data_IF_441331188865
#
_entry.id   IF_441331188865
#
_cell.length_a   1.000
_cell.length_b   1.000
_cell.length_c   1.000
_cell.angle_alpha   90.00
_cell.angle_beta   90.00
_cell.angle_gamma   90.00
#
_symmetry.space_group_name_H-M   'P 1'
#
loop_
_entity.id
_entity.type
_entity.pdbx_description
1 polymer ?
#
# COMPACT_ATOMS: atom_id res chain seq x y z
N UNK A 1 24.16 -17.48 16.96
CA UNK A 1 23.30 -17.14 16.56
C UNK A 1 22.29 -17.97 15.90
N UNK A 2 21.37 -18.43 16.25
CA UNK A 2 20.87 -20.21 15.26
C UNK A 2 20.42 -19.36 13.80
N UNK A 3 20.67 -20.51 12.95
CA UNK A 3 20.65 -19.95 11.22
C UNK A 3 19.21 -19.69 11.54
N UNK A 4 18.39 -20.53 11.97
CA UNK A 4 17.01 -20.94 11.33
C UNK A 4 16.31 -19.50 12.09
N UNK A 5 17.05 -18.79 13.38
CA UNK A 5 16.22 -17.61 14.05
C UNK A 5 16.30 -16.31 12.76
N UNK A 6 17.64 -16.24 12.24
CA UNK A 6 17.88 -15.34 10.97
C UNK A 6 16.98 -15.48 9.58
N UNK A 7 16.88 -16.90 9.24
CA UNK A 7 15.85 -16.80 8.33
C UNK A 7 14.08 -16.32 8.79
N UNK A 8 13.88 -16.60 9.62
CA UNK A 8 12.86 -16.59 10.46
C UNK A 8 12.89 -14.45 10.28
N UNK A 9 13.62 -13.97 10.82
CA UNK A 9 13.47 -12.97 10.62
C UNK A 9 13.16 -12.01 9.65
N UNK A 10 14.24 -12.45 8.54
CA UNK A 10 14.07 -12.30 7.15
C UNK A 10 13.02 -12.62 6.46
N UNK A 11 12.16 -13.01 6.97
CA UNK A 11 10.98 -13.53 6.28
C UNK A 11 9.64 -13.00 6.55
N UNK A 12 9.70 -12.23 8.25
CA UNK A 12 8.40 -11.97 8.54
C UNK A 12 9.12 -10.22 8.35
N UNK A 13 10.42 -9.48 7.70
CA UNK A 13 10.80 -8.46 7.51
C UNK A 13 10.15 -8.09 6.08
N UNK A 14 10.04 -9.56 5.29
CA UNK A 14 9.63 -9.01 3.84
C UNK A 14 8.37 -9.24 4.03
N UNK A 15 7.48 -9.94 4.45
CA UNK A 15 6.27 -10.21 4.65
C UNK A 15 5.47 -8.43 5.27
N UNK A 16 5.68 -8.28 6.50
CA UNK A 16 5.87 -7.15 6.80
C UNK A 16 5.92 -5.45 6.04
N UNK A 17 7.19 -5.63 5.46
CA UNK A 17 7.14 -4.77 4.24
C UNK A 17 6.78 -4.27 3.34
N UNK A 18 6.44 -5.89 2.45
CA UNK A 18 5.67 -5.80 0.97
C UNK A 18 4.16 -5.12 1.55
N UNK A 19 3.96 -5.69 2.54
CA UNK A 19 2.21 -5.26 2.76
C UNK A 19 2.26 -3.53 2.90
N UNK A 20 3.34 -3.38 3.75
CA UNK A 20 3.62 -2.25 4.33
C UNK A 20 3.40 -1.01 3.00
N UNK A 21 4.36 -1.23 2.12
CA UNK A 21 4.46 -0.67 0.80
C UNK A 21 3.36 -0.63 -0.02
N UNK A 22 2.61 -2.03 -0.16
CA UNK A 22 1.19 -2.25 -0.97
C UNK A 22 0.03 -1.22 -0.61
N UNK A 23 -0.12 -0.85 0.93
CA UNK A 23 -0.77 -0.27 1.72
C UNK A 23 -0.78 1.39 1.51
N UNK A 24 0.93 1.97 1.47
CA UNK A 24 1.40 3.12 1.16
C UNK A 24 1.09 3.12 -0.27
N UNK A 25 1.20 2.78 -1.27
CA UNK A 25 1.25 3.15 -2.55
C UNK A 25 -0.79 3.15 -3.00
N UNK A 26 -1.43 1.82 -2.48
CA UNK A 26 -2.82 1.56 -2.63
C UNK A 26 -3.77 3.20 -2.02
N UNK A 27 -3.25 3.34 -0.84
CA UNK A 27 -3.91 5.28 -0.63
C UNK A 27 -3.64 6.21 -1.35
N UNK A 28 -2.55 6.43 -2.10
CA UNK A 28 -2.56 7.57 -2.99
C UNK A 28 -3.17 7.53 -4.75
N UNK A 29 -3.36 6.03 -5.06
CA UNK A 29 -3.85 5.30 -5.92
C UNK A 29 -5.17 5.51 -6.16
N UNK A 30 -5.60 5.05 -4.78
CA UNK A 30 -7.15 5.66 -4.30
C UNK A 30 -8.06 7.54 -4.62
N UNK A 31 -6.91 7.82 -3.74
CA UNK A 31 -6.71 9.68 -3.93
C UNK A 31 -6.66 10.15 -5.03
N UNK A 32 -5.87 9.78 -6.12
CA UNK A 32 -5.23 10.20 -7.66
C UNK A 32 -6.66 9.94 -8.50
N UNK A 33 -7.31 8.37 -8.32
CA UNK A 33 -8.37 8.41 -9.30
C UNK A 33 -9.80 8.91 -8.75
N UNK A 34 -10.13 9.43 -7.14
CA UNK A 34 -10.91 10.39 -7.02
C UNK A 34 -10.50 11.64 -7.48
N UNK A 35 -9.26 12.34 -7.36
CA UNK A 35 -8.59 13.24 -8.03
C UNK A 35 -8.89 13.58 -9.76
N UNK A 36 -8.72 12.52 -10.09
CA UNK A 36 -9.28 12.02 -11.77
C UNK A 36 -10.87 12.21 -12.19
N UNK A 37 -11.72 11.53 -11.36
CA UNK A 37 -12.88 11.31 -11.44
C UNK A 37 -13.68 12.49 -11.59
N UNK A 38 -12.94 13.60 -9.92
CA UNK A 38 -13.70 14.70 -10.02
C UNK A 38 -13.44 15.81 -11.10
N UNK A 39 -12.28 15.86 -11.57
CA UNK A 39 -11.77 16.96 -12.65
C UNK A 39 -12.68 16.23 -14.03
N UNK A 40 -12.64 15.15 -14.59
CA UNK A 40 -13.60 14.44 -15.13
C UNK A 40 -14.58 14.66 -15.87
N UNK A 41 -15.47 14.12 -14.82
CA UNK A 41 -17.11 13.57 -14.79
C UNK A 41 -17.43 14.82 -14.13
N UNK A 42 -16.90 15.93 -13.45
CA UNK A 42 -17.62 16.32 -12.58
C UNK A 42 -18.58 16.08 -11.60
N UNK A 43 -18.30 15.03 -11.20
CA UNK A 43 -19.20 14.28 -10.08
C UNK A 43 -18.74 14.19 -8.44
N UNK A 44 -19.13 14.78 -7.58
CA UNK A 44 -18.84 15.20 -6.22
C UNK A 44 -18.05 13.68 -6.01
N UNK A 45 -16.63 14.26 -4.94
CA UNK A 45 -15.79 13.68 -4.39
C UNK A 45 -16.60 12.32 -3.72
N UNK A 46 -17.94 13.17 -2.84
CA UNK A 46 -17.82 12.16 -1.88
C UNK A 46 -19.84 11.76 -2.44
N UNK A 47 -20.29 11.30 -3.63
CA UNK A 47 -21.03 10.41 -3.43
C UNK A 47 -20.74 8.58 -3.46
#
# INVERSE_FOLDING_TARGET
MNAIIILLIVVYAIIGGVSTLYLFFSMPAVIIWKIYRKFKYHISLMN
#
